data_IF_187577426152
#
_entry.id   IF_187577426152
#
_cell.length_a   1.000
_cell.length_b   1.000
_cell.length_c   1.000
_cell.angle_alpha   90.00
_cell.angle_beta   90.00
_cell.angle_gamma   90.00
#
_symmetry.space_group_name_H-M   'P 1'
#
loop_
_entity.id
_entity.type
_entity.pdbx_description
1 polymer ?
#
# COMPACT_ATOMS: atom_id res chain seq x y z
N UNK A 1 11.47 20.39 -14.85
CA UNK A 1 10.80 20.04 -13.47
C UNK A 1 9.97 19.04 -13.95
N UNK A 2 8.87 18.95 -14.55
CA UNK A 2 8.04 17.72 -14.20
C UNK A 2 8.82 16.24 -14.74
N UNK A 3 8.55 16.59 -16.11
CA UNK A 3 9.68 15.68 -16.84
C UNK A 3 10.72 15.58 -16.22
N UNK A 4 11.51 16.14 -15.62
CA UNK A 4 12.85 15.71 -14.98
C UNK A 4 12.95 14.88 -13.95
N UNK A 5 11.31 14.92 -12.80
CA UNK A 5 11.46 14.44 -11.89
C UNK A 5 10.74 13.23 -12.30
N UNK A 6 10.44 12.80 -13.60
CA UNK A 6 9.14 11.83 -13.87
C UNK A 6 10.74 10.98 -14.92
N UNK A 7 11.56 11.41 -15.38
CA UNK A 7 12.88 10.73 -15.62
C UNK A 7 13.75 10.19 -14.95
N UNK A 8 14.19 10.77 -13.54
CA UNK A 8 14.38 10.59 -12.76
C UNK A 8 14.37 9.54 -11.94
N UNK A 9 12.90 9.69 -11.17
CA UNK A 9 12.11 8.15 -11.08
C UNK A 9 12.34 6.91 -11.86
N UNK A 10 12.16 7.02 -13.17
CA UNK A 10 12.05 6.15 -13.94
C UNK A 10 13.70 5.63 -14.27
N UNK A 11 14.40 6.36 -13.85
CA UNK A 11 15.59 6.11 -13.89
C UNK A 11 16.28 5.23 -12.83
N UNK A 12 15.91 5.56 -11.39
CA UNK A 12 15.47 4.58 -10.06
C UNK A 12 14.91 3.48 -10.10
N UNK A 13 13.85 3.55 -11.12
CA UNK A 13 13.21 1.92 -11.46
C UNK A 13 14.43 1.07 -11.84
N UNK A 14 14.80 1.32 -13.31
CA UNK A 14 15.50 1.20 -13.75
C UNK A 14 16.76 0.57 -13.12
N UNK A 15 17.26 1.55 -12.67
CA UNK A 15 18.49 0.66 -11.84
C UNK A 15 18.33 -0.08 -10.67
N UNK A 16 17.34 -0.33 -10.11
CA UNK A 16 16.50 -1.26 -8.80
C UNK A 16 15.51 -1.81 -9.75
N UNK A 17 15.47 -2.75 -10.88
CA UNK A 17 14.34 -3.32 -11.50
C UNK A 17 14.25 -4.66 -10.90
N UNK A 18 15.31 -4.70 -10.16
CA UNK A 18 14.73 -6.24 -9.28
C UNK A 18 13.78 -6.26 -8.41
N UNK A 19 13.77 -4.80 -7.49
CA UNK A 19 12.58 -4.30 -6.37
C UNK A 19 11.50 -3.64 -6.67
N UNK A 20 10.44 -5.02 -6.80
CA UNK A 20 8.90 -4.67 -7.15
C UNK A 20 8.72 -3.46 -6.51
N UNK A 21 9.05 -3.22 -5.14
CA UNK A 21 8.15 -2.09 -4.04
C UNK A 21 8.82 -0.60 -4.81
N UNK A 22 10.28 -0.18 -5.29
CA UNK A 22 10.48 0.70 -6.35
C UNK A 22 9.92 0.92 -7.22
N UNK A 23 9.49 0.12 -8.05
CA UNK A 23 8.34 -0.12 -9.32
C UNK A 23 6.93 0.73 -8.91
N UNK A 24 6.51 -0.19 -7.98
CA UNK A 24 5.57 0.55 -7.25
C UNK A 24 5.11 2.05 -6.75
N UNK A 25 6.05 1.98 -5.93
CA UNK A 25 6.51 3.49 -5.46
C UNK A 25 6.66 4.47 -7.05
N UNK A 26 7.24 4.29 -7.58
CA UNK A 26 7.93 5.20 -8.54
C UNK A 26 6.75 5.18 -9.66
N UNK A 27 5.91 4.40 -9.92
CA UNK A 27 4.75 4.04 -10.40
C UNK A 27 3.77 5.36 -9.96
N UNK A 28 3.75 5.35 -8.35
CA UNK A 28 2.92 6.25 -7.84
C UNK A 28 3.34 7.41 -7.59
N UNK A 29 4.72 7.61 -7.51
CA UNK A 29 5.08 9.32 -7.82
C UNK A 29 4.69 9.96 -9.46
N UNK A 30 4.96 8.68 -10.12
CA UNK A 30 4.50 9.48 -11.56
C UNK A 30 3.58 10.24 -11.17
N UNK A 31 2.14 8.96 -10.97
CA UNK A 31 1.04 9.36 -11.34
C UNK A 31 0.66 11.06 -10.20
N UNK A 32 1.19 10.74 -8.82
CA UNK A 32 1.15 11.53 -8.32
C UNK A 32 1.59 13.21 -8.54
N UNK A 33 2.88 13.24 -9.56
CA UNK A 33 3.09 14.29 -10.07
C UNK A 33 2.21 14.66 -10.95
N UNK A 34 1.63 14.37 -11.64
CA UNK A 34 0.84 14.47 -12.85
C UNK A 34 -0.38 15.39 -12.68
N UNK A 35 -0.94 14.92 -11.30
CA UNK A 35 -1.82 15.45 -10.67
C UNK A 35 -1.64 16.58 -9.82
N UNK A 36 -0.20 16.62 -9.52
CA UNK A 36 0.45 17.52 -8.71
C UNK A 36 1.38 17.78 -8.75
N UNK A 37 1.72 19.23 -10.00
CA UNK A 37 3.51 19.67 -10.65
C UNK A 37 4.05 20.30 -9.45
N UNK A 38 3.89 20.64 -8.42
CA UNK A 38 4.16 21.02 -7.44
C UNK A 38 4.82 19.83 -6.26
N UNK A 39 4.92 18.69 -6.55
CA UNK A 39 5.36 17.46 -6.31
C UNK A 39 6.82 17.48 -7.10
N UNK A 40 7.12 17.34 -8.17
CA UNK A 40 8.21 17.57 -8.86
C UNK A 40 9.27 18.40 -8.10
N UNK A 41 9.50 19.09 -7.53
CA UNK A 41 10.31 19.61 -7.53
C UNK A 41 10.41 19.44 -5.84
N UNK A 42 9.85 18.62 -5.51
CA UNK A 42 9.98 17.97 -4.03
C UNK A 42 10.71 17.02 -4.36
N UNK A 43 9.93 15.99 -5.23
CA UNK A 43 10.86 14.73 -5.82
C UNK A 43 12.79 15.08 -5.93
N UNK A 44 12.68 16.51 -7.22
CA UNK A 44 14.24 16.57 -7.50
C UNK A 44 15.05 17.09 -6.72
N UNK A 45 14.71 17.34 -5.41
CA UNK A 45 15.03 17.78 -3.94
C UNK A 45 16.58 16.92 -3.37
N UNK A 46 17.50 17.61 -3.37
CA UNK A 46 19.05 17.09 -3.37
C UNK A 46 19.23 15.63 -2.37
N UNK A 47 19.83 14.77 -2.35
CA UNK A 47 19.41 13.61 -1.34
C UNK A 47 18.17 12.76 -1.26
N UNK A 48 17.14 13.17 -1.99
CA UNK A 48 15.88 12.22 -1.85
C UNK A 48 16.26 11.12 -2.89
N UNK A 49 15.14 10.13 -3.06
CA UNK A 49 15.69 8.18 -3.56
C UNK A 49 13.76 7.95 -3.61
N UNK A 50 13.80 6.93 -4.20
CA UNK A 50 12.81 6.41 -3.93
C UNK A 50 13.06 4.86 -2.87
N UNK A 51 14.33 4.81 -2.57
CA UNK A 51 15.16 3.61 -1.99
C UNK A 51 14.88 4.20 -0.50
N UNK A 52 15.00 5.05 -0.32
CA UNK A 52 15.52 5.57 1.10
C UNK A 52 13.84 6.09 1.35
N UNK A 53 13.11 6.39 0.98
CA UNK A 53 12.11 6.93 1.19
C UNK A 53 10.60 4.98 1.25
N UNK A 54 11.53 4.16 0.89
CA UNK A 54 11.24 2.79 1.00
C UNK A 54 11.80 2.55 2.38
N UNK A 55 13.20 2.75 2.62
CA UNK A 55 13.84 2.39 4.26
C UNK A 55 12.75 3.32 5.34
N UNK A 56 12.06 4.43 5.23
CA UNK A 56 11.56 5.44 6.19
C UNK A 56 10.22 4.49 6.23
N UNK A 57 9.33 4.28 5.50
CA UNK A 57 8.58 2.94 5.57
C UNK A 57 8.80 1.55 6.07
N UNK A 58 10.16 0.88 6.06
CA UNK A 58 10.28 0.21 6.76
C UNK A 58 10.86 0.78 8.42
N UNK A 59 11.61 1.75 8.43
CA UNK A 59 11.28 1.86 9.91
C UNK A 59 10.03 2.41 10.46
N UNK A 60 9.25 2.87 9.83
CA UNK A 60 7.70 3.30 10.20
C UNK A 60 6.95 1.75 10.60
N UNK A 61 7.33 0.81 9.77
CA UNK A 61 6.90 -0.45 9.97
C UNK A 61 7.22 -1.06 10.94
N UNK A 62 8.47 -0.62 11.53
CA UNK A 62 9.51 -1.75 12.17
C UNK A 62 8.76 -1.10 13.78
N UNK A 63 8.75 0.23 14.13
CA UNK A 63 8.25 0.87 15.03
C UNK A 63 6.56 0.31 15.58
N UNK A 64 5.80 -0.24 14.54
CA UNK A 64 4.39 -0.39 14.73
C UNK A 64 4.45 -1.90 14.86
N UNK A 65 5.50 -2.46 14.64
CA UNK A 65 5.79 -4.28 14.58
C UNK A 65 5.10 -4.17 15.97
N UNK A 66 3.96 -5.27 16.04
CA UNK A 66 3.56 -6.46 17.20
C UNK A 66 4.09 -7.62 17.25
N UNK A 67 4.97 -8.20 17.97
CA UNK A 67 5.81 -10.02 17.54
C UNK A 67 6.16 -9.98 16.39
N UNK A 68 6.87 -8.90 15.93
CA UNK A 68 8.09 -8.97 14.79
C UNK A 68 7.15 -9.04 13.40
N UNK A 69 5.86 -8.51 13.40
CA UNK A 69 4.98 -8.31 12.61
C UNK A 69 4.41 -6.89 12.41
N UNK A 70 4.35 -6.33 11.06
CA UNK A 70 3.71 -4.95 11.03
C UNK A 70 2.70 -5.17 9.59
N UNK A 71 1.87 -4.72 10.12
CA UNK A 71 0.67 -4.47 8.66
C UNK A 71 0.84 -3.26 8.34
N UNK A 72 1.21 -2.39 6.87
CA UNK A 72 1.04 -1.81 6.71
C UNK A 72 -0.47 -1.67 5.60
N UNK A 73 -1.34 -0.67 5.00
CA UNK A 73 -2.17 -0.75 4.40
C UNK A 73 -1.62 -0.03 2.82
N UNK A 74 -1.77 0.31 1.59
CA UNK A 74 -1.02 0.62 0.80
C UNK A 74 -1.03 2.03 1.13
N UNK A 75 -2.27 2.63 1.43
CA UNK A 75 -2.57 4.16 1.56
C UNK A 75 -1.34 4.56 2.98
N UNK A 76 -1.17 3.80 3.88
CA UNK A 76 -0.41 4.37 4.74
C UNK A 76 0.96 4.44 4.34
N UNK A 77 1.43 3.23 3.41
CA UNK A 77 2.79 2.95 3.30
C UNK A 77 2.72 4.43 1.98
N UNK A 78 1.91 4.49 0.86
CA UNK A 78 1.71 5.89 0.13
C UNK A 78 2.00 7.34 1.22
N UNK A 79 1.15 7.33 2.11
CA UNK A 79 1.21 8.84 2.73
C UNK A 79 2.94 8.75 3.27
N UNK A 80 3.71 7.90 3.85
CA UNK A 80 5.36 7.78 4.87
C UNK A 80 5.99 8.28 3.55
N UNK A 81 5.66 7.50 2.47
CA UNK A 81 6.91 8.08 1.28
C UNK A 81 6.42 9.66 0.91
N UNK A 82 5.06 9.93 0.72
CA UNK A 82 4.61 11.16 0.70
C UNK A 82 5.32 12.33 1.74
N UNK A 83 5.18 11.76 2.71
CA UNK A 83 5.48 12.33 3.92
C UNK A 83 7.28 13.17 4.06
N UNK A 84 7.97 11.45 3.62
CA UNK A 84 9.53 11.63 3.30
C UNK A 84 9.79 12.79 2.23
N UNK A 85 9.30 12.68 0.87
CA UNK A 85 8.81 14.26 0.09
C UNK A 85 8.57 15.06 0.65
N UNK A 86 8.12 15.71 1.68
CA UNK A 86 7.52 16.68 2.25
C UNK A 86 6.26 17.07 1.12
N UNK A 87 5.38 16.29 0.60
CA UNK A 87 4.58 16.46 0.00
C UNK A 87 2.85 16.23 0.73
N UNK A 88 2.44 17.69 0.72
CA UNK A 88 1.78 17.82 1.51
C UNK A 88 0.34 17.02 0.82
N UNK A 89 -0.14 16.04 1.44
CA UNK A 89 -1.52 15.56 0.97
C UNK A 89 -2.02 17.03 1.19
N UNK A 90 -2.50 17.47 -0.02
CA UNK A 90 -3.72 17.74 -0.32
C UNK A 90 -4.79 17.17 -0.05
N UNK A 91 -5.81 16.98 0.56
CA UNK A 91 -7.26 16.40 0.96
C UNK A 91 -7.82 16.43 -0.57
N UNK A 92 -7.48 15.82 -1.41
CA UNK A 92 -7.96 15.41 -2.88
C UNK A 92 -8.92 14.26 -2.00
N UNK A 93 -9.89 14.69 -1.79
CA UNK A 93 -11.09 13.25 -1.69
C UNK A 93 -11.23 12.81 -3.38
N UNK A 94 -9.99 12.00 -3.33
CA UNK A 94 -10.23 10.68 -4.35
C UNK A 94 -11.22 9.97 -3.51
N UNK A 95 -12.32 10.26 -4.14
CA UNK A 95 -13.49 9.62 -4.40
C UNK A 95 -13.49 7.93 -4.83
N UNK A 96 -12.88 7.07 -3.80
CA UNK A 96 -12.26 5.96 -4.54
C UNK A 96 -13.79 5.62 -4.28
N UNK A 97 -15.04 5.50 -5.71
CA UNK A 97 -15.80 4.68 -6.36
C UNK A 97 -14.83 3.37 -5.67
N UNK A 98 -15.62 2.78 -4.58
CA UNK A 98 -15.22 0.91 -4.68
C UNK A 98 -16.15 0.30 -5.45
N UNK A 99 -15.20 0.20 -6.99
CA UNK A 99 -15.59 -1.04 -7.46
C UNK A 99 -14.73 -2.01 -7.05
N UNK A 100 -15.43 -2.72 -5.99
CA UNK A 100 -15.15 -3.97 -5.46
C UNK A 100 -14.65 -5.35 -7.22
N UNK A 101 -13.49 -4.61 -7.39
CA UNK A 101 -12.94 -6.25 -8.27
C UNK A 101 -12.47 -7.10 -7.17
N UNK A 102 -13.01 -7.99 -6.58
CA UNK A 102 -12.80 -8.88 -5.77
C UNK A 102 -11.38 -8.94 -5.72
N UNK A 103 -11.22 -9.21 -4.02
CA UNK A 103 -9.17 -9.24 -4.21
C UNK A 103 -9.08 -11.04 -3.91
N UNK A 104 -7.82 -11.47 -4.81
CA UNK A 104 -7.63 -12.48 -4.91
C UNK A 104 -7.78 -13.72 -3.35
N UNK A 105 -8.07 -14.58 -3.87
CA UNK A 105 -9.24 -15.71 -3.23
C UNK A 105 -7.78 -16.29 -2.34
N UNK A 106 -8.02 -15.93 -1.01
CA UNK A 106 -7.36 -16.36 0.28
C UNK A 106 -7.98 -17.70 0.20
N UNK A 107 -7.55 -19.09 -0.14
CA UNK A 107 -7.76 -20.52 0.58
C UNK A 107 -8.57 -20.19 1.41
N UNK A 108 -9.49 -20.00 1.84
CA UNK A 108 -10.14 -20.42 3.14
C UNK A 108 -10.67 -21.96 3.18
N UNK A 109 -10.12 -23.05 3.90
CA UNK A 109 -10.78 -24.11 3.96
C UNK A 109 -11.91 -24.18 4.41
N UNK A 110 -13.02 -24.74 3.60
CA UNK A 110 -14.05 -25.36 3.79
C UNK A 110 -14.97 -24.79 5.38
N UNK A 111 -16.34 -24.41 4.63
CA UNK A 111 -17.02 -24.46 5.63
C UNK A 111 -17.25 -25.61 6.42
N UNK A 112 -17.55 -25.15 7.86
CA UNK A 112 -17.93 -26.00 8.96
C UNK A 112 -19.71 -25.82 8.87
N UNK A 113 -20.48 -26.65 8.44
CA UNK A 113 -21.85 -27.07 8.04
C UNK A 113 -22.49 -26.96 9.63
N UNK A 114 -23.09 -26.08 10.05
CA UNK A 114 -23.56 -25.87 11.74
C UNK A 114 -25.20 -27.35 10.85
N UNK A 115 -24.79 -28.16 11.76
CA UNK A 115 -25.74 -29.23 12.20
C UNK A 115 -26.54 -28.63 13.06
N UNK A 116 -27.96 -28.39 13.17
CA UNK A 116 -28.59 -28.38 14.14
C UNK A 116 -29.36 -29.85 14.37
N UNK A 117 -28.71 -30.07 15.80
CA UNK A 117 -28.89 -31.22 16.17
C UNK A 117 -30.05 -31.51 16.93
N UNK A 118 -30.88 -31.43 16.31
CA UNK A 118 -32.58 -31.26 17.21
C UNK A 118 -32.50 -32.72 18.06
N UNK A 119 -32.26 -32.64 18.79
CA UNK A 119 -32.78 -34.47 19.53
C UNK A 119 -34.58 -34.17 20.36
N UNK A 120 -35.62 -34.87 20.30
CA UNK A 120 -36.29 -34.53 21.19
C UNK A 120 -36.21 -35.80 21.53
N UNK A 121 -36.39 -35.47 23.02
CA UNK A 121 -36.77 -36.39 24.22
C UNK A 121 -37.62 -37.76 24.32
N UNK A 122 -38.12 -37.74 23.04
CA UNK A 122 -39.65 -38.29 23.30
C UNK A 122 -39.40 -39.99 22.34
N UNK A 123 -38.34 -39.95 21.75
CA UNK A 123 -36.71 -41.08 20.85
C UNK A 123 -36.69 -41.75 22.38
N UNK A 124 -36.28 -41.43 23.46
CA UNK A 124 -35.64 -42.03 24.56
C UNK A 124 -36.81 -43.03 25.44
N UNK A 125 -38.37 -43.10 25.10
CA UNK A 125 -38.82 -43.52 26.19
C UNK A 125 -39.99 -45.04 24.93
N UNK A 126 -39.02 -45.96 24.59
CA UNK A 126 -40.26 -46.81 24.58
C UNK A 126 -39.46 -48.05 25.20
#
# INVERSE_FOLDING_TARGET
MVTEAIKKIKEEMKQNSNDQYISVIGEFLIQHINHNPEAAEKVLAEGKSISKSIDEMANVAKKKASKGRAMLTDQEGFKIVLKYFGIKEKPTAVKIDLEAKPAPEVKTPAKSKIIDFNVSLEDFIK
#
